data_IF_669746093998
#
_entry.id   IF_669746093998
#
_cell.length_a   1.000
_cell.length_b   1.000
_cell.length_c   1.000
_cell.angle_alpha   90.00
_cell.angle_beta   90.00
_cell.angle_gamma   90.00
#
_symmetry.space_group_name_H-M   'P 1'
#
loop_
_entity.id
_entity.type
_entity.pdbx_description
1 polymer ?
#
# COMPACT_ATOMS: atom_id res chain seq x y z
N UNK A 1 6.81 16.87 15.16
CA UNK A 1 7.09 15.45 15.13
C UNK A 1 5.93 15.27 14.88
N UNK A 2 4.65 14.57 15.38
CA UNK A 2 3.50 13.97 14.47
C UNK A 2 2.72 14.16 13.49
N UNK A 3 2.70 15.54 13.66
CA UNK A 3 1.80 16.33 12.58
C UNK A 3 2.90 16.87 11.09
N UNK A 4 4.39 16.49 11.06
CA UNK A 4 5.45 16.46 10.05
C UNK A 4 5.54 14.86 9.28
N UNK A 5 5.32 13.81 10.27
CA UNK A 5 5.05 12.54 9.70
C UNK A 5 3.47 12.35 9.22
N UNK A 6 2.74 12.73 10.05
CA UNK A 6 1.21 12.26 9.62
C UNK A 6 1.61 13.18 7.84
N UNK A 7 1.52 14.46 7.59
CA UNK A 7 1.67 15.03 6.28
C UNK A 7 2.65 14.39 5.18
N UNK A 8 3.67 13.70 5.63
CA UNK A 8 4.86 13.03 4.79
C UNK A 8 4.60 11.76 4.54
N UNK A 9 3.49 11.27 5.43
CA UNK A 9 3.01 9.56 4.74
C UNK A 9 2.59 10.03 3.98
N UNK A 10 1.15 10.84 4.24
CA UNK A 10 -0.25 11.24 3.17
C UNK A 10 0.21 11.42 1.96
N UNK A 11 1.17 12.43 1.81
CA UNK A 11 2.05 12.47 0.39
C UNK A 11 3.29 11.61 -0.02
N UNK A 12 3.69 10.29 0.87
CA UNK A 12 4.22 9.06 0.38
C UNK A 12 2.95 8.07 -0.54
N UNK A 13 1.55 8.37 0.08
CA UNK A 13 0.23 7.34 -0.32
C UNK A 13 0.00 7.81 -1.63
N UNK A 14 0.81 8.90 -2.04
CA UNK A 14 -0.05 9.72 -3.13
C UNK A 14 0.74 9.48 -4.62
N UNK A 15 2.03 8.95 -4.05
CA UNK A 15 2.69 8.46 -5.23
C UNK A 15 2.43 6.99 -5.87
N UNK A 16 2.49 7.25 -7.47
CA UNK A 16 2.29 6.40 -8.28
C UNK A 16 3.12 4.65 -7.91
N UNK A 17 2.87 3.61 -7.40
CA UNK A 17 3.53 2.75 -6.41
C UNK A 17 3.04 1.17 -7.19
N UNK A 18 3.66 0.60 -6.45
CA UNK A 18 3.65 -0.80 -6.49
C UNK A 18 2.13 -1.39 -6.10
N UNK A 19 1.59 -2.28 -5.86
CA UNK A 19 0.00 -3.27 -5.18
C UNK A 19 0.74 -2.67 -3.71
N UNK A 20 -0.25 -1.77 -2.86
CA UNK A 20 0.89 -1.84 -1.84
C UNK A 20 1.36 -0.95 -1.16
N UNK A 21 2.24 0.00 -1.87
CA UNK A 21 3.59 1.39 -1.56
C UNK A 21 4.88 0.62 -1.31
N UNK A 22 5.00 -0.99 -1.80
CA UNK A 22 6.03 -1.78 -1.52
C UNK A 22 7.14 -0.99 -1.93
N UNK A 23 8.40 -0.27 -1.84
CA UNK A 23 9.52 0.58 -2.10
C UNK A 23 9.37 1.95 -1.54
N UNK A 24 8.20 2.66 -1.99
CA UNK A 24 8.14 4.05 -1.82
C UNK A 24 7.90 4.12 -0.01
N UNK A 25 7.13 3.59 0.29
CA UNK A 25 6.91 3.74 1.70
C UNK A 25 7.97 3.83 2.67
N UNK A 26 9.25 3.05 2.01
CA UNK A 26 10.60 2.63 2.90
C UNK A 26 10.94 4.10 2.57
N UNK A 27 11.09 4.48 1.83
CA UNK A 27 11.73 6.21 1.45
C UNK A 27 11.53 6.80 2.89
N UNK A 28 10.63 6.51 3.79
CA UNK A 28 10.27 6.89 5.17
C UNK A 28 11.56 6.72 5.94
N UNK A 29 12.37 5.91 5.84
CA UNK A 29 13.75 5.38 6.70
C UNK A 29 14.36 6.42 6.40
N UNK A 30 14.76 7.03 5.27
CA UNK A 30 15.59 8.03 4.93
C UNK A 30 15.25 9.53 5.60
N UNK A 31 13.65 9.90 5.43
CA UNK A 31 13.34 10.75 6.22
C UNK A 31 13.31 10.50 7.83
N UNK A 32 13.14 9.65 8.19
CA UNK A 32 13.78 9.82 9.93
C UNK A 32 14.91 9.63 10.23
N UNK A 33 15.71 9.46 9.40
CA UNK A 33 17.21 9.76 9.75
C UNK A 33 17.88 10.93 9.29
N UNK A 34 17.02 11.74 7.93
CA UNK A 34 17.52 12.73 8.14
C UNK A 34 17.19 13.86 9.02
N UNK A 35 16.34 13.25 10.09
CA UNK A 35 15.89 14.31 11.42
C UNK A 35 16.28 13.66 12.77
N UNK A 36 17.42 12.60 12.64
CA UNK A 36 18.34 11.88 13.48
C UNK A 36 18.21 10.54 14.28
N UNK A 37 16.74 9.96 13.38
CA UNK A 37 16.57 8.55 14.11
C UNK A 37 17.78 7.54 13.50
N UNK A 38 18.16 6.61 14.54
CA UNK A 38 18.73 5.69 14.30
C UNK A 38 18.65 4.59 13.25
N UNK A 39 18.72 4.17 12.46
CA UNK A 39 18.93 3.33 11.30
C UNK A 39 18.24 2.36 11.61
N UNK A 40 18.20 1.54 12.21
CA UNK A 40 18.10 0.27 12.85
C UNK A 40 16.41 0.66 13.41
N UNK A 41 15.91 1.27 14.12
CA UNK A 41 14.73 1.71 14.60
C UNK A 41 14.19 2.51 13.56
N UNK A 42 14.87 3.40 12.45
CA UNK A 42 13.86 3.69 11.78
C UNK A 42 13.41 2.65 10.53
N UNK A 43 14.29 1.91 10.16
CA UNK A 43 13.52 0.47 9.62
C UNK A 43 12.82 -0.38 10.42
N UNK A 44 12.38 -0.82 11.62
CA UNK A 44 11.93 -1.28 12.42
C UNK A 44 10.20 -0.30 12.31
N UNK A 45 10.37 0.91 12.56
CA UNK A 45 9.15 1.38 12.69
C UNK A 45 8.23 1.73 11.06
N UNK A 46 9.29 1.95 10.58
CA UNK A 46 8.80 2.15 8.91
C UNK A 46 7.70 0.32 9.06
N UNK A 47 8.56 -0.58 8.87
CA UNK A 47 8.25 -1.79 8.45
C UNK A 47 6.94 -2.53 9.11
N UNK A 48 6.76 -1.87 10.56
CA UNK A 48 5.31 -1.85 11.53
C UNK A 48 4.62 -1.01 11.24
N UNK A 49 4.91 0.20 10.55
CA UNK A 49 3.82 0.94 10.25
C UNK A 49 3.28 0.64 9.03
N UNK A 50 4.12 0.65 8.12
CA UNK A 50 3.53 -0.26 6.62
C UNK A 50 2.52 -1.29 7.15
N UNK A 51 2.90 -2.54 7.57
CA UNK A 51 2.15 -3.50 7.58
C UNK A 51 0.65 -3.29 9.11
N UNK A 52 0.70 -2.39 9.62
CA UNK A 52 -0.61 -1.93 10.08
C UNK A 52 -1.24 -1.41 9.55
N UNK A 53 -1.09 -0.51 8.07
CA UNK A 53 -1.90 0.18 7.20
C UNK A 53 -2.35 -0.94 5.66
N UNK A 54 -1.53 -1.58 6.02
CA UNK A 54 -1.81 -2.74 4.69
C UNK A 54 -2.45 -3.80 4.96
N UNK A 55 -2.06 -4.48 6.12
CA UNK A 55 -2.63 -6.12 6.34
C UNK A 55 -4.23 -5.70 6.73
N UNK A 56 -5.04 -5.17 7.81
CA UNK A 56 -5.99 -5.08 8.04
C UNK A 56 -7.35 -4.35 6.75
N UNK A 57 -6.75 -3.63 5.92
CA UNK A 57 -7.49 -3.59 4.57
C UNK A 57 -7.27 -4.82 3.93
N UNK A 58 -5.99 -5.40 3.32
CA UNK A 58 -6.12 -6.19 2.88
C UNK A 58 -7.02 -7.55 3.13
N UNK A 59 -6.85 -7.64 4.48
CA UNK A 59 -7.47 -9.22 5.08
C UNK A 59 -8.96 -8.94 5.24
N UNK A 60 -9.29 -7.67 5.19
CA UNK A 60 -10.95 -7.27 5.58
C UNK A 60 -11.31 -7.43 3.82
N UNK A 61 -10.76 -7.08 2.58
CA UNK A 61 -11.35 -7.47 1.35
C UNK A 61 -11.12 -8.86 1.07
N UNK A 62 -10.18 -9.84 1.69
CA UNK A 62 -10.15 -10.58 1.02
C UNK A 62 -11.24 -11.65 2.08
N UNK A 63 -11.66 -11.21 2.85
CA UNK A 63 -12.61 -11.32 3.88
C UNK A 63 -13.84 -11.37 3.47
N UNK A 64 -14.41 -9.93 2.52
CA UNK A 64 -15.87 -9.72 1.74
C UNK A 64 -15.64 -10.57 0.59
N UNK A 65 -14.61 -10.37 -0.35
CA UNK A 65 -14.39 -11.82 -1.47
C UNK A 65 -14.30 -13.14 -1.00
N UNK A 66 -14.12 -13.51 -0.22
CA UNK A 66 -14.88 -15.14 0.55
C UNK A 66 -16.55 -15.17 0.59
N UNK A 67 -16.62 -13.78 1.51
CA UNK A 67 -18.26 -14.34 1.53
C UNK A 67 -19.05 -13.75 0.71
N UNK A 68 -18.69 -13.40 -0.37
CA UNK A 68 -19.70 -12.71 -1.47
C UNK A 68 -19.43 -13.36 -2.93
N UNK A 69 -18.52 -14.60 -2.24
CA UNK A 69 -18.40 -15.58 -3.51
C UNK A 69 -17.85 -15.12 -4.94
N UNK A 70 -17.01 -13.80 -4.79
CA UNK A 70 -16.17 -13.82 -5.86
C UNK A 70 -14.84 -14.51 -6.30
N UNK A 71 -15.38 -15.05 -7.31
CA UNK A 71 -13.96 -15.85 -7.93
C UNK A 71 -12.96 -15.16 -8.42
N UNK A 72 -11.84 -15.27 -8.17
CA UNK A 72 -10.67 -14.88 -8.93
C UNK A 72 -10.48 -14.42 -10.65
N UNK A 73 -11.66 -15.04 -10.90
CA UNK A 73 -11.64 -15.58 -12.58
C UNK A 73 -12.65 -14.28 -13.47
N UNK A 74 -13.41 -14.05 -12.35
CA UNK A 74 -14.36 -12.52 -12.54
C UNK A 74 -13.40 -11.55 -12.63
N UNK A 75 -12.71 -11.26 -11.46
CA UNK A 75 -12.06 -10.06 -11.19
C UNK A 75 -10.94 -9.97 -12.84
N UNK A 76 -10.57 -10.97 -13.42
CA UNK A 76 -9.61 -11.19 -14.44
C UNK A 76 -10.44 -11.05 -15.67
N UNK A 77 -11.41 -11.21 -16.05
CA UNK A 77 -12.45 -11.05 -16.95
C UNK A 77 -12.84 -9.73 -16.86
N UNK A 78 -13.04 -9.05 -15.65
CA UNK A 78 -13.20 -7.27 -15.76
C UNK A 78 -12.40 -6.51 -15.77
N UNK A 79 -10.74 -6.96 -16.13
CA UNK A 79 -9.62 -6.38 -16.37
C UNK A 79 -9.60 -6.46 -17.85
N UNK A 80 -9.82 -7.64 -18.83
CA UNK A 80 -9.65 -7.39 -20.05
C UNK A 80 -10.31 -6.31 -20.88
N UNK A 81 -9.94 -5.56 -21.30
CA UNK A 81 -11.14 -4.74 -22.26
C UNK A 81 -11.77 -5.53 -23.18
N UNK A 82 -13.34 -5.45 -23.79
CA UNK A 82 -13.52 -5.89 -24.48
C UNK A 82 -12.90 -5.50 -25.84
N UNK A 83 -12.01 -6.08 -26.47
CA UNK A 83 -11.66 -5.92 -28.11
C UNK A 83 -12.73 -5.93 -28.86
N UNK A 84 -13.98 -4.31 -29.15
CA UNK A 84 -14.91 -4.12 -30.11
C UNK A 84 -14.15 -4.27 -31.25
N UNK A 85 -14.33 -5.57 -31.94
CA UNK A 85 -13.99 -6.24 -33.07
C UNK A 85 -15.33 -6.27 -33.54
N UNK A 86 -15.84 -4.97 -33.92
CA UNK A 86 -16.94 -4.45 -35.06
C UNK A 86 -16.21 -4.32 -36.76
N UNK A 87 -16.77 -4.60 -37.41
CA UNK A 87 -16.56 -4.95 -38.99
C UNK A 87 -16.47 -3.58 -39.51
#
# INVERSE_FOLDING_TARGET
GILLMGGAVNLLTALPSLPGYIGTFEVGIKILEGIGAPSAPAGSYILVLHAILLLPVTLLGLVFMALEGVKWAEVWEAQSPKSDGGE
#
